data_IF_778405274480
#
_entry.id   IF_778405274480
#
_cell.length_a   1.000
_cell.length_b   1.000
_cell.length_c   1.000
_cell.angle_alpha   90.00
_cell.angle_beta   90.00
_cell.angle_gamma   90.00
#
_symmetry.space_group_name_H-M   'P 1'
#
loop_
_entity.id
_entity.type
_entity.pdbx_description
1 polymer ?
#
# COMPACT_ATOMS: atom_id res chain seq x y z
N UNK A 1 -15.58 11.87 -5.61
CA UNK A 1 -13.57 11.77 -5.62
C UNK A 1 -12.74 11.79 -4.88
N UNK A 2 -12.17 10.96 -4.52
CA UNK A 2 -11.60 11.39 -3.47
C UNK A 2 -9.84 11.46 -4.05
N UNK A 3 -9.27 12.75 -3.54
CA UNK A 3 -8.03 13.39 -4.28
C UNK A 3 -7.14 12.78 -4.63
N UNK A 4 -7.04 11.95 -5.69
CA UNK A 4 -5.69 10.90 -6.58
C UNK A 4 -4.27 11.08 -4.95
N UNK A 5 -3.77 12.22 -4.55
CA UNK A 5 -2.47 12.73 -3.46
C UNK A 5 -2.96 11.73 -2.57
N UNK A 6 -3.60 11.72 -1.77
CA UNK A 6 -4.29 11.05 -0.83
C UNK A 6 -4.45 9.46 -0.78
N UNK A 7 -4.94 9.17 -1.89
CA UNK A 7 -4.86 7.46 -2.20
C UNK A 7 -2.94 7.10 -2.72
N UNK A 8 -2.23 8.08 -3.17
CA UNK A 8 -1.21 7.86 -3.15
C UNK A 8 0.10 8.08 -1.73
N UNK A 9 -0.71 8.63 -1.04
CA UNK A 9 0.41 8.86 0.31
C UNK A 9 -0.40 7.85 1.04
N UNK A 10 -1.38 6.79 1.10
CA UNK A 10 -1.41 6.22 2.63
C UNK A 10 -0.77 4.91 2.19
N UNK A 11 -0.04 4.16 1.62
CA UNK A 11 0.78 2.91 1.57
C UNK A 11 2.03 3.28 2.28
N UNK A 12 2.25 4.81 1.44
CA UNK A 12 3.81 5.11 1.93
C UNK A 12 3.70 5.63 3.77
N UNK A 13 2.62 6.07 4.15
CA UNK A 13 2.35 6.67 5.62
C UNK A 13 2.11 5.24 5.88
N UNK A 14 2.21 4.21 5.89
CA UNK A 14 1.59 2.90 6.37
C UNK A 14 3.02 1.92 6.24
N UNK A 15 4.16 2.47 5.99
CA UNK A 15 5.48 2.03 5.64
C UNK A 15 6.49 2.63 6.75
N UNK A 16 5.96 4.45 6.24
CA UNK A 16 6.83 4.77 7.29
C UNK A 16 6.56 4.77 8.98
N UNK A 17 5.46 5.29 9.14
CA UNK A 17 4.86 4.66 10.68
C UNK A 17 4.96 2.99 11.57
N UNK A 18 5.22 1.94 10.88
CA UNK A 18 5.61 0.91 11.21
C UNK A 18 6.91 0.90 10.63
N UNK A 19 7.82 1.35 10.42
CA UNK A 19 9.32 1.29 10.37
C UNK A 19 9.45 2.68 11.69
N UNK A 20 8.84 3.20 11.44
CA UNK A 20 9.33 4.55 12.41
C UNK A 20 8.76 3.85 14.09
N UNK A 21 7.58 2.88 14.13
CA UNK A 21 7.52 2.08 15.76
C UNK A 21 8.49 1.41 15.64
N UNK A 22 8.95 0.43 14.92
CA UNK A 22 10.27 -0.34 14.91
C UNK A 22 11.13 0.57 15.53
N UNK A 23 11.80 1.26 15.20
CA UNK A 23 12.80 2.26 15.36
C UNK A 23 12.65 2.70 16.61
N UNK A 24 11.72 3.61 17.60
CA UNK A 24 11.55 4.11 18.36
C UNK A 24 11.10 3.13 19.53
N UNK A 25 10.26 2.17 19.43
CA UNK A 25 9.98 1.42 20.87
C UNK A 25 11.03 0.14 20.93
N UNK A 26 11.27 0.22 21.82
CA UNK A 26 12.22 -1.22 22.02
C UNK A 26 11.04 -1.96 23.05
N UNK A 27 11.18 -3.46 22.54
CA UNK A 27 10.03 -4.28 22.95
C UNK A 27 9.83 -5.55 22.03
N UNK A 28 9.45 -6.69 22.25
CA UNK A 28 8.90 -7.52 20.76
C UNK A 28 7.90 -7.56 20.71
N UNK A 29 6.59 -6.94 21.64
CA UNK A 29 5.61 -5.94 21.13
C UNK A 29 5.51 -5.14 20.34
N UNK A 30 5.91 -4.12 20.26
CA UNK A 30 5.94 -2.70 19.76
C UNK A 30 6.42 -3.54 18.22
N UNK A 31 7.66 -4.48 18.35
CA UNK A 31 8.09 -4.51 17.31
C UNK A 31 7.43 -5.48 16.50
N UNK A 32 6.40 -6.87 17.09
CA UNK A 32 5.54 -6.97 15.90
C UNK A 32 4.39 -6.94 15.45
N UNK A 33 3.56 -5.43 16.02
CA UNK A 33 2.77 -4.64 15.80
C UNK A 33 3.38 -3.72 14.53
N UNK A 34 4.73 -3.21 15.08
CA UNK A 34 5.54 -2.55 13.62
C UNK A 34 5.18 -3.36 12.40
N UNK A 35 5.93 -4.72 12.30
CA UNK A 35 6.10 -5.39 11.59
C UNK A 35 5.12 -5.75 11.22
N UNK A 36 3.41 -5.74 11.18
CA UNK A 36 2.22 -6.32 11.12
C UNK A 36 1.90 -5.12 10.29
N UNK A 37 2.26 -3.80 11.05
CA UNK A 37 1.73 -2.57 10.11
C UNK A 37 2.79 -2.30 8.84
N UNK A 38 3.62 -2.58 8.75
CA UNK A 38 4.84 -2.50 7.64
C UNK A 38 4.87 -3.40 6.32
N UNK A 39 4.36 -4.77 7.19
CA UNK A 39 3.94 -5.94 5.82
C UNK A 39 2.12 -5.42 5.36
N UNK A 40 1.66 -4.68 6.09
CA UNK A 40 0.13 -4.17 5.41
C UNK A 40 0.22 -3.25 4.63
N UNK A 41 1.33 -2.21 4.97
CA UNK A 41 1.91 -1.14 3.81
C UNK A 41 2.64 -1.49 2.34
N UNK A 42 3.03 -2.78 2.42
CA UNK A 42 4.18 -3.29 1.81
C UNK A 42 2.58 -4.38 0.64
N UNK A 43 1.95 -4.74 1.10
CA UNK A 43 0.63 -5.66 0.64
C UNK A 43 -0.17 -4.75 -0.12
N UNK A 44 -0.35 -3.35 0.62
CA UNK A 44 -0.98 -2.34 -0.39
C UNK A 44 -0.05 -1.91 -1.39
N UNK A 45 1.12 -1.72 -1.76
CA UNK A 45 2.10 -0.83 -2.75
C UNK A 45 1.78 -2.65 -3.57
N UNK A 46 2.09 -3.96 -3.24
CA UNK A 46 1.86 -4.45 -3.60
C UNK A 46 0.51 -5.29 -4.72
N UNK A 47 -0.19 -4.75 -4.11
CA UNK A 47 -1.81 -4.88 -4.80
C UNK A 47 -1.98 -3.56 -5.56
N UNK A 48 -1.35 -2.68 -5.39
CA UNK A 48 -1.51 -1.61 -6.61
C UNK A 48 -0.49 -1.56 -7.65
N UNK A 49 0.83 -2.48 -7.65
CA UNK A 49 1.44 -2.61 -8.54
C UNK A 49 0.84 -4.00 -9.52
N UNK A 50 0.46 -4.79 -8.73
CA UNK A 50 -0.98 -5.64 -9.29
C UNK A 50 -1.85 -5.03 -10.50
N UNK A 51 -2.36 -4.33 -9.60
CA UNK A 51 -3.53 -3.56 -10.21
C UNK A 51 -3.11 -2.46 -12.12
N UNK A 52 -1.86 -2.18 -11.74
CA UNK A 52 -1.43 -1.78 -12.77
C UNK A 52 -0.57 -2.39 -13.76
N UNK A 53 -0.68 -3.48 -13.57
CA UNK A 53 -0.09 -4.69 -14.62
C UNK A 53 -1.02 -5.16 -15.09
N UNK A 54 -2.52 -5.57 -14.47
CA UNK A 54 -3.79 -5.91 -14.96
C UNK A 54 -4.35 -4.63 -15.60
N UNK A 55 -3.78 -3.53 -15.79
CA UNK A 55 -3.97 -2.38 -16.85
C UNK A 55 -3.47 -2.57 -17.82
N UNK A 56 -1.96 -2.92 -17.81
CA UNK A 56 -1.13 -3.28 -19.27
C UNK A 56 -1.28 -4.96 -19.79
N UNK A 57 -1.88 -5.46 -19.41
CA UNK A 57 -2.03 -6.94 -19.64
C UNK A 57 -3.52 -7.05 -20.30
N UNK A 58 -4.18 -6.00 -19.83
CA UNK A 58 -5.52 -5.56 -21.06
C UNK A 58 -5.58 -4.26 -21.52
N UNK A 59 -4.75 -4.05 -22.81
CA UNK A 59 -4.89 -2.99 -23.40
C UNK A 59 -6.36 -2.51 -24.09
N UNK A 60 -7.13 -2.85 -24.22
CA UNK A 60 -8.22 -3.21 -24.76
C UNK A 60 -10.15 -3.76 -24.72
N UNK A 61 -10.26 -3.59 -23.13
CA UNK A 61 -10.98 -3.58 -22.30
C UNK A 61 -12.18 -2.31 -21.74
N UNK A 62 -11.75 -0.97 -23.21
CA UNK A 62 -12.46 -0.42 -23.61
C UNK A 62 -14.12 -0.98 -24.27
N UNK A 63 -14.79 -1.47 -23.39
CA UNK A 63 -16.44 -1.83 -23.64
C UNK A 63 -16.43 -0.91 -23.91
N UNK A 64 -17.14 -0.28 -24.76
CA UNK A 64 -18.71 -1.37 -25.15
C UNK A 64 -19.55 -1.33 -24.09
N UNK A 65 -20.37 0.17 -23.54
CA UNK A 65 -21.65 0.39 -23.85
C UNK A 65 -21.65 1.34 -24.92
N UNK A 66 -22.54 0.85 -25.97
CA UNK A 66 -23.53 1.00 -27.07
C UNK A 66 -24.21 1.93 -26.91
#
# INVERSE_FOLDING_TARGET
>A
MIPKPVYELLPYFYLCVGVAAMLWLEGIMPFASGLLMSMTGVLVLWLRHHHRQSARLFPGQDWQAD
#
